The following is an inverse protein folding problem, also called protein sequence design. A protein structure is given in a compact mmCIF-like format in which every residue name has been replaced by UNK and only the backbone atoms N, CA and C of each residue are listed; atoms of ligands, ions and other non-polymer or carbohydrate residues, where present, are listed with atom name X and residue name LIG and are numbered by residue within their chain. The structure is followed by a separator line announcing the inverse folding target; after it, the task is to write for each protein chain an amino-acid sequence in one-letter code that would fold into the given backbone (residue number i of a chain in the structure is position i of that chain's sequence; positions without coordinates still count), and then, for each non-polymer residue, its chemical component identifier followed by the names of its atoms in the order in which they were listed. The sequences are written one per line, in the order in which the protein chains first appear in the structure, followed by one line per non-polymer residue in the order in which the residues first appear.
data_IF_411229539634
#
_entry.id   IF_411229539634
#
_cell.length_a   1.000
_cell.length_b   1.000
_cell.length_c   1.000
_cell.angle_alpha   90.00
_cell.angle_beta   90.00
_cell.angle_gamma   90.00
#
_symmetry.space_group_name_H-M   'P 1'
#
loop_
_entity.id
_entity.type
_entity.pdbx_description
1 polymer ?
#
# COMPACT_ATOMS: atom_id res chain seq x y z
N UNK A 1 -0.79 19.26 -15.87
CA UNK A 1 0.34 20.21 -16.34
C UNK A 1 0.97 19.61 -18.03
N UNK A 2 0.57 20.25 -18.90
CA UNK A 2 1.50 19.63 -20.29
C UNK A 2 3.10 20.30 -19.81
N UNK A 3 3.63 19.10 -20.06
CA UNK A 3 5.30 18.97 -20.57
C UNK A 3 5.59 18.51 -21.50
N UNK A 4 6.56 19.43 -22.07
CA UNK A 4 6.78 19.50 -23.47
C UNK A 4 8.64 18.49 -22.80
N UNK A 5 8.65 17.03 -23.45
CA UNK A 5 9.87 16.53 -23.03
C UNK A 5 11.27 16.83 -23.46
N UNK A 6 11.08 17.17 -25.43
CA UNK A 6 12.57 17.08 -26.08
C UNK A 6 11.75 18.60 -26.74
N UNK A 7 12.01 19.83 -25.34
CA UNK A 7 12.30 21.40 -26.27
C UNK A 7 13.50 21.78 -27.58
N UNK A 8 14.31 20.44 -27.52
CA UNK A 8 15.57 20.47 -28.23
C UNK A 8 14.84 20.93 -29.77
N UNK A 9 13.73 19.92 -30.00
CA UNK A 9 13.38 19.43 -31.37
C UNK A 9 12.51 21.00 -31.83
N UNK A 10 12.19 21.96 -31.08
CA UNK A 10 11.78 22.92 -31.61
C UNK A 10 12.65 24.03 -32.93
N UNK A 11 13.76 23.65 -32.65
CA UNK A 11 14.40 24.40 -33.78
C UNK A 11 14.66 23.90 -34.96
N UNK A 12 13.89 22.61 -35.28
CA UNK A 12 13.36 21.88 -36.55
C UNK A 12 12.61 22.69 -36.88
N UNK A 13 11.84 24.40 -36.43
CA UNK A 13 11.00 24.47 -36.88
C UNK A 13 11.14 25.44 -38.10
N UNK A 14 12.29 25.86 -37.74
CA UNK A 14 13.73 26.54 -38.94
C UNK A 14 13.27 26.07 -40.19
N UNK A 15 13.10 24.43 -40.82
CA UNK A 15 12.90 23.48 -41.97
C UNK A 15 11.80 24.09 -42.40
N UNK A 16 10.76 24.48 -41.98
CA UNK A 16 9.64 24.17 -43.13
C UNK A 16 9.16 26.40 -43.07
N UNK A 17 10.01 26.68 -42.67
CA UNK A 17 10.30 28.30 -42.76
C UNK A 17 11.41 28.56 -43.72
N UNK A 18 12.50 28.24 -43.54
CA UNK A 18 13.43 28.01 -44.65
C UNK A 18 12.85 27.27 -46.05
N UNK A 19 12.21 26.39 -46.14
CA UNK A 19 11.23 25.78 -47.35
C UNK A 19 10.39 26.50 -47.61
N UNK A 20 9.44 27.15 -46.89
CA UNK A 20 8.40 28.50 -47.43
C UNK A 20 9.33 29.72 -48.36
N UNK A 21 10.42 30.35 -47.51
CA UNK A 21 11.52 31.01 -48.36
C UNK A 21 11.62 30.70 -49.91
N UNK A 22 12.54 29.67 -50.00
CA UNK A 22 13.13 29.13 -50.94
C UNK A 22 11.90 28.76 -51.91
N UNK A 23 10.97 28.20 -51.25
CA UNK A 23 9.50 28.07 -52.36
C UNK A 23 9.49 29.71 -52.99
N UNK A 24 9.49 30.66 -52.12
CA UNK A 24 9.04 31.98 -52.69
C UNK A 24 9.56 32.63 -53.65
N UNK A 25 11.19 32.03 -53.57
CA UNK A 25 12.34 32.87 -54.36
C UNK A 25 12.25 31.84 -55.53
N UNK A 26 11.93 30.66 -55.69
CA UNK A 26 11.86 29.94 -56.82
C UNK A 26 10.59 30.58 -57.64
N UNK A 27 9.55 30.54 -56.74
CA UNK A 27 8.13 31.27 -57.73
C UNK A 27 8.70 32.40 -58.44
N UNK A 28 9.08 33.43 -57.74
CA UNK A 28 9.48 34.90 -57.82
C UNK A 28 10.46 34.71 -59.54
N UNK A 29 11.35 34.13 -59.21
CA UNK A 29 12.88 33.53 -59.90
C UNK A 29 11.78 33.12 -61.09
N UNK A 30 10.85 32.00 -61.23
CA UNK A 30 9.90 31.23 -62.27
C UNK A 30 9.43 32.60 -63.14
N UNK A 31 8.71 32.72 -62.38
CA UNK A 31 7.62 34.30 -62.91
C UNK A 31 8.28 34.66 -63.55
N UNK A 32 9.75 35.35 -63.23
CA UNK A 32 10.82 36.45 -64.08
C UNK A 32 10.95 35.92 -65.49
N UNK A 33 11.50 34.28 -65.49
CA UNK A 33 11.85 33.74 -66.58
C UNK A 33 10.72 33.62 -67.68
N UNK A 34 9.87 33.01 -66.83
CA UNK A 34 8.45 32.85 -67.85
C UNK A 34 8.39 34.28 -68.78
N UNK A 35 8.02 35.39 -67.99
CA UNK A 35 8.06 36.59 -68.42
C UNK A 35 9.02 36.72 -69.61
N UNK A 36 10.31 36.61 -69.63
CA UNK A 36 10.69 37.03 -70.78
C UNK A 36 11.11 35.63 -72.39
N UNK A 37 10.50 34.97 -71.87
CA UNK A 37 10.35 33.99 -72.98
C UNK A 37 8.81 33.52 -74.05
N UNK A 38 7.83 33.77 -72.96
CA UNK A 38 6.20 33.51 -73.45
C UNK A 38 5.42 34.33 -72.25
N UNK A 39 4.63 34.98 -73.35
CA UNK A 39 3.60 35.78 -73.14
C UNK A 39 2.76 34.51 -72.34
N UNK A 40 2.10 35.30 -71.25
CA UNK A 40 0.80 34.58 -70.90
C UNK A 40 -0.35 33.93 -71.81
N UNK A 41 -1.04 34.57 -72.47
CA UNK A 41 -2.10 33.79 -73.96
C UNK A 41 -1.38 32.57 -73.58
N UNK A 42 -0.04 32.05 -74.56
CA UNK A 42 0.52 31.49 -75.57
C UNK A 42 1.29 30.18 -74.36
N UNK A 43 1.12 30.70 -73.16
CA UNK A 43 1.57 29.74 -72.06
C UNK A 43 0.31 28.89 -71.67
N UNK A 44 -0.87 29.02 -71.89
CA UNK A 44 -2.31 28.86 -71.15
C UNK A 44 -2.52 27.63 -72.09
N UNK A 45 -2.29 28.13 -73.66
CA UNK A 45 -2.75 27.07 -74.73
C UNK A 45 -1.80 26.12 -75.02
N UNK A 46 -0.40 26.62 -74.82
CA UNK A 46 0.45 25.05 -74.57
C UNK A 46 0.39 24.17 -73.04
N UNK A 47 -0.18 24.80 -72.20
CA UNK A 47 -0.42 24.06 -71.12
C UNK A 47 -1.40 23.75 -70.33
N UNK A 48 -3.03 23.19 -70.80
CA UNK A 48 -4.48 23.46 -70.85
C UNK A 48 -4.40 23.12 -69.31
N UNK A 49 -3.71 22.85 -68.80
CA UNK A 49 -3.73 22.13 -67.13
C UNK A 49 -2.63 22.77 -66.37
N UNK A 50 -1.89 23.99 -66.76
CA UNK A 50 -1.27 25.00 -66.14
C UNK A 50 -2.65 25.66 -64.66
N UNK A 51 -1.98 25.25 -63.72
CA UNK A 51 -3.17 26.19 -62.48
C UNK A 51 -2.13 26.68 -61.91
N UNK A 52 -2.35 28.07 -61.03
CA UNK A 52 -1.63 28.90 -60.79
C UNK A 52 -1.65 28.77 -58.98
N UNK A 53 -2.77 28.00 -58.92
CA UNK A 53 -3.17 27.96 -57.15
C UNK A 53 -2.41 26.04 -56.97
N UNK A 54 -2.29 24.88 -57.91
CA UNK A 54 -1.38 24.28 -57.50
C UNK A 54 -0.29 24.27 -56.47
N UNK A 55 0.11 24.77 -57.37
CA UNK A 55 2.11 24.99 -56.96
C UNK A 55 1.71 25.04 -54.80
N UNK A 56 1.13 26.26 -55.05
CA UNK A 56 0.57 26.97 -53.61
C UNK A 56 0.27 25.93 -52.58
N UNK A 57 -0.68 25.22 -53.14
CA UNK A 57 -1.21 24.08 -52.31
C UNK A 57 -0.71 23.08 -52.31
N UNK A 58 0.21 22.94 -53.36
CA UNK A 58 1.72 21.50 -52.55
C UNK A 58 2.44 21.96 -51.48
N UNK A 59 2.28 23.20 -51.74
CA UNK A 59 3.59 24.11 -50.64
C UNK A 59 2.86 24.27 -49.26
N UNK A 60 1.66 24.64 -49.27
CA UNK A 60 0.81 24.60 -47.53
C UNK A 60 0.62 23.20 -47.33
N UNK A 61 0.37 22.36 -47.68
CA UNK A 61 0.16 21.02 -47.76
C UNK A 61 1.74 20.15 -46.84
N UNK A 62 2.59 20.54 -47.91
CA UNK A 62 4.30 20.95 -47.16
C UNK A 62 4.34 21.00 -45.91
N UNK A 63 4.30 22.05 -45.71
CA UNK A 63 4.69 22.76 -44.88
C UNK A 63 3.97 22.49 -43.30
N UNK A 64 2.34 22.25 -43.78
CA UNK A 64 1.87 21.86 -42.58
C UNK A 64 2.30 20.35 -42.06
N UNK A 65 2.32 19.61 -43.10
CA UNK A 65 3.03 18.16 -42.38
C UNK A 65 4.26 18.22 -41.88
N UNK A 66 4.99 19.28 -41.92
CA UNK A 66 6.69 19.52 -41.47
C UNK A 66 6.46 20.35 -40.39
N UNK A 67 5.46 21.06 -39.98
CA UNK A 67 4.91 21.46 -39.07
C UNK A 67 4.79 20.17 -37.68
N UNK A 68 3.76 19.48 -38.22
CA UNK A 68 2.90 18.69 -38.22
C UNK A 68 3.99 17.59 -37.07
N UNK A 69 4.72 17.06 -38.10
CA UNK A 69 6.37 16.23 -38.05
C UNK A 69 7.43 16.83 -36.66
N UNK A 70 7.24 17.90 -36.80
CA UNK A 70 7.72 18.62 -35.28
C UNK A 70 6.88 18.43 -34.12
N UNK A 71 5.82 18.71 -34.19
CA UNK A 71 4.96 18.69 -32.91
C UNK A 71 4.89 17.33 -32.77
N UNK A 72 5.34 16.14 -33.54
CA UNK A 72 5.36 14.61 -33.27
C UNK A 72 6.54 14.81 -32.63
N UNK A 73 7.60 15.35 -33.01
CA UNK A 73 9.31 14.79 -32.45
C UNK A 73 9.16 16.01 -31.14
N UNK A 74 8.44 16.86 -30.61
CA UNK A 74 8.18 17.63 -29.80
C UNK A 74 7.77 16.35 -28.05
N UNK A 75 7.05 15.24 -28.73
CA UNK A 75 6.29 14.56 -27.46
C UNK A 75 5.64 14.92 -26.64
N UNK A 76 4.38 15.98 -26.81
CA UNK A 76 3.62 15.95 -25.93
C UNK A 76 2.82 15.10 -24.74
N UNK A 77 3.74 15.27 -23.23
CA UNK A 77 3.11 14.61 -22.75
C UNK A 77 2.26 15.06 -21.61
N UNK A 78 1.18 14.37 -21.51
CA UNK A 78 0.24 14.40 -20.34
C UNK A 78 0.99 14.21 -19.24
N UNK A 79 1.35 14.52 -18.44
CA UNK A 79 2.21 14.32 -16.82
C UNK A 79 1.15 13.92 -16.36
N UNK A 80 0.57 13.20 -15.57
CA UNK A 80 0.07 12.93 -14.62
C UNK A 80 1.12 13.06 -13.02
N UNK A 81 0.57 14.33 -12.29
CA UNK A 81 1.69 15.04 -11.40
C UNK A 81 1.13 13.87 -10.40
N UNK A 82 2.19 13.28 -9.96
CA UNK A 82 2.30 12.28 -8.41
C UNK A 82 2.26 13.39 -7.85
N UNK A 83 0.95 13.69 -7.08
CA UNK A 83 0.57 14.97 -5.77
C UNK A 83 0.70 14.28 -4.67
N UNK A 84 1.57 14.30 -4.08
CA UNK A 84 1.87 13.66 -2.54
C UNK A 84 0.79 14.39 -1.41
N UNK A 85 -0.59 13.61 -1.75
CA UNK A 85 -1.46 13.92 -0.28
C UNK A 85 -1.01 14.07 0.45
N UNK A 86 -0.85 14.67 1.56
CA UNK A 86 -0.84 15.00 3.13
C UNK A 86 -2.07 14.22 3.55
N UNK A 87 -1.81 12.96 4.49
CA UNK A 87 -2.50 12.63 5.22
C UNK A 87 -2.03 12.54 6.26
N UNK A 88 -3.18 12.59 7.36
CA UNK A 88 -3.00 12.46 8.64
C UNK A 88 -3.67 11.19 9.09
N UNK A 89 -2.79 10.46 10.06
CA UNK A 89 -2.92 8.93 10.59
C UNK A 89 -1.84 8.52 11.66
N UNK A 90 -2.51 7.24 11.59
CA UNK A 90 -1.78 6.56 12.99
C UNK A 90 -1.32 5.39 12.54
N UNK A 91 0.57 5.24 12.53
CA UNK A 91 0.66 3.62 12.37
C UNK A 91 0.33 2.72 13.10
N UNK A 92 -0.21 1.63 12.52
CA UNK A 92 -0.94 0.34 13.74
C UNK A 92 -0.23 -0.48 13.11
N UNK A 93 0.22 -1.71 13.83
CA UNK A 93 0.84 -2.95 13.41
C UNK A 93 0.02 -3.97 14.47
N UNK A 94 -0.61 -5.03 13.80
CA UNK A 94 -1.17 -5.81 14.20
C UNK A 94 -0.47 -7.24 14.63
N UNK A 95 -0.21 -7.47 15.82
CA UNK A 95 0.94 -8.72 15.90
C UNK A 95 -0.01 -9.93 16.36
N UNK A 96 0.00 -10.74 15.67
CA UNK A 96 -1.61 -12.02 15.84
C UNK A 96 -1.05 -13.13 16.12
N UNK A 97 -1.79 -13.82 17.25
CA UNK A 97 -0.74 -15.28 17.76
C UNK A 97 -1.39 -15.88 16.80
N UNK A 98 -1.10 -16.98 16.34
CA UNK A 98 -1.26 -18.27 15.37
C UNK A 98 -0.97 -19.08 15.91
N UNK A 99 -0.28 -19.74 17.33
CA UNK A 99 -0.14 -20.68 17.73
C UNK A 99 -1.24 -21.68 18.18
N UNK A 100 -0.68 -23.08 18.15
CA UNK A 100 -1.88 -23.86 18.46
C UNK A 100 -2.78 -23.70 19.31
N UNK A 101 -2.45 -23.06 21.11
CA UNK A 101 -3.48 -22.45 21.43
C UNK A 101 -4.70 -22.19 21.20
N UNK A 102 -4.70 -21.08 20.26
CA UNK A 102 -5.34 -20.45 19.21
C UNK A 102 -6.66 -21.25 18.17
N UNK A 103 -6.49 -22.44 18.39
CA UNK A 103 -7.47 -23.12 17.88
C UNK A 103 -8.67 -23.52 19.01
N UNK A 104 -8.57 -23.17 20.49
CA UNK A 104 -9.43 -23.23 21.49
C UNK A 104 -10.73 -22.60 21.11
N UNK A 105 -11.49 -23.59 21.43
CA UNK A 105 -13.26 -23.14 21.14
C UNK A 105 -13.77 -22.49 22.09
N UNK A 106 -13.15 -22.08 23.18
CA UNK A 106 -13.50 -21.01 24.17
C UNK A 106 -14.49 -20.06 24.15
N UNK A 107 -14.00 -19.21 22.59
CA UNK A 107 -14.75 -18.41 22.12
C UNK A 107 -15.10 -19.29 20.94
N UNK A 108 -16.45 -18.56 20.23
CA UNK A 108 -16.96 -18.69 19.08
C UNK A 108 -16.09 -18.05 17.67
N UNK A 109 -15.62 -18.92 16.87
CA UNK A 109 -15.88 -20.06 16.64
C UNK A 109 -14.48 -20.57 17.15
N UNK A 110 -13.72 -20.21 17.01
CA UNK A 110 -12.11 -20.50 17.96
C UNK A 110 -11.23 -19.14 17.98
N UNK A 111 -10.51 -19.08 18.62
CA UNK A 111 -9.14 -17.84 19.08
C UNK A 111 -9.11 -17.20 17.61
N UNK A 112 -8.40 -17.95 17.06
CA UNK A 112 -7.89 -17.17 15.66
C UNK A 112 -8.78 -16.35 15.21
N UNK A 113 -9.68 -16.94 14.57
CA UNK A 113 -11.24 -16.80 13.72
C UNK A 113 -11.61 -15.77 14.72
N UNK A 114 -11.94 -15.66 15.85
CA UNK A 114 -12.10 -14.20 16.56
C UNK A 114 -10.91 -13.16 16.47
N UNK A 115 -9.88 -13.55 16.57
CA UNK A 115 -8.71 -12.41 16.43
C UNK A 115 -8.95 -12.21 15.12
N UNK A 116 -9.17 -12.62 13.76
CA UNK A 116 -8.82 -12.31 12.39
C UNK A 116 -10.57 -11.41 12.46
N UNK A 117 -11.69 -11.96 12.77
CA UNK A 117 -13.04 -10.99 12.76
C UNK A 117 -12.53 -9.54 13.81
N UNK A 118 -11.69 -9.27 14.88
CA UNK A 118 -11.70 -8.24 15.32
C UNK A 118 -10.84 -7.75 14.52
N UNK A 119 -9.71 -7.94 14.21
CA UNK A 119 -8.62 -7.22 13.01
C UNK A 119 -9.90 -6.74 11.55
N UNK A 120 -10.16 -7.42 11.29
CA UNK A 120 -10.92 -7.69 9.92
C UNK A 120 -12.19 -5.98 10.47
N UNK A 121 -12.71 -6.36 11.66
CA UNK A 121 -14.01 -5.00 11.60
C UNK A 121 -12.95 -3.28 12.17
N UNK A 122 -11.64 -3.75 12.70
CA UNK A 122 -10.92 -2.46 13.03
C UNK A 122 -10.37 -1.93 11.37
N UNK A 123 -10.03 -2.65 10.51
CA UNK A 123 -9.54 -2.55 9.73
C UNK A 123 -10.72 -1.26 8.83
N UNK A 124 -12.12 -2.35 9.10
CA UNK A 124 -13.12 -1.40 8.15
C UNK A 124 -13.16 -0.49 8.45
N UNK A 125 -12.87 0.27 9.76
CA UNK A 125 -13.16 1.59 10.57
C UNK A 125 -12.07 2.35 10.01
N UNK A 126 -10.54 1.96 9.47
CA UNK A 126 -9.63 2.67 9.12
C UNK A 126 -10.11 3.62 8.10
N UNK A 127 -9.60 5.34 8.33
CA UNK A 127 -9.76 5.91 7.06
C UNK A 127 -8.42 6.07 6.25
N UNK A 128 -7.73 6.53 7.44
CA UNK A 128 -6.55 7.59 6.56
C UNK A 128 -5.05 6.62 7.35
N UNK A 129 -5.38 5.70 8.00
CA UNK A 129 -4.37 5.26 8.91
C UNK A 129 -3.46 3.86 8.20
N UNK A 130 -2.11 3.60 8.49
CA UNK A 130 -1.41 2.60 8.04
C UNK A 130 -1.67 1.74 9.18
N UNK A 131 -1.41 0.54 7.94
CA UNK A 131 -1.49 -1.23 8.78
C UNK A 131 -0.76 -1.73 8.27
N UNK A 132 0.24 -2.45 9.33
CA UNK A 132 1.11 -3.91 9.32
C UNK A 132 0.34 -4.69 9.90
N UNK A 133 0.95 -6.18 9.40
CA UNK A 133 0.59 -7.38 9.56
C UNK A 133 1.93 -8.39 10.26
N UNK A 134 1.72 -8.61 11.58
CA UNK A 134 3.36 -9.78 12.24
C UNK A 134 2.45 -11.11 12.53
N UNK A 135 2.18 -12.02 12.25
CA UNK A 135 2.02 -13.25 12.69
C UNK A 135 3.45 -13.92 13.72
N UNK A 136 2.83 -14.64 14.68
CA UNK A 136 3.89 -15.05 15.50
C UNK A 136 3.17 -16.46 16.32
N UNK A 137 3.77 -17.17 16.67
CA UNK A 137 3.29 -18.52 17.52
C UNK A 137 5.49 -18.66 18.32
N UNK A 138 5.64 -19.56 17.87
CA UNK A 138 7.21 -19.79 18.70
C UNK A 138 8.29 -19.03 18.24
N UNK A 139 8.15 -17.74 17.12
CA UNK A 139 8.90 -17.16 16.36
C UNK A 139 8.04 -16.03 15.69
N UNK A 140 8.24 -15.07 15.38
CA UNK A 140 7.61 -13.76 14.58
C UNK A 140 7.94 -13.88 13.28
N UNK A 141 7.13 -13.81 12.42
CA UNK A 141 7.26 -13.64 11.12
C UNK A 141 6.61 -12.03 10.11
N UNK A 142 6.79 -10.90 9.68
CA UNK A 142 6.42 -10.29 9.06
C UNK A 142 5.45 -11.05 8.04
N UNK A 143 4.46 -10.73 7.79
CA UNK A 143 3.54 -10.65 6.51
C UNK A 143 3.03 -9.50 5.75
N UNK A 144 2.49 -8.57 6.30
CA UNK A 144 2.68 -7.38 5.59
C UNK A 144 3.05 -6.12 6.29
N UNK A 145 4.10 -5.52 5.15
CA UNK A 145 4.81 -4.56 5.88
C UNK A 145 3.58 -3.27 6.03
N UNK A 146 4.28 -2.05 7.18
CA UNK A 146 2.91 -1.23 6.94
C UNK A 146 2.97 -0.15 5.81
N UNK A 147 1.16 -0.22 5.41
CA UNK A 147 0.36 0.12 4.36
C UNK A 147 -0.79 0.84 4.24
N UNK A 148 -1.40 1.63 3.38
CA UNK A 148 -2.38 1.85 3.66
C UNK A 148 -3.81 1.22 2.68
N UNK A 149 -3.34 -0.24 1.78
CA UNK A 149 -3.76 -0.91 1.49
C UNK A 149 -4.63 -2.03 2.15
N UNK A 150 -6.05 -1.69 2.55
CA UNK A 150 -6.35 -2.56 3.21
C UNK A 150 -7.00 -3.87 2.26
N UNK A 151 -7.31 -3.68 1.20
CA UNK A 151 -7.63 -4.48 0.46
C UNK A 151 -6.73 -5.77 0.71
N UNK A 152 -5.25 -5.95 0.53
CA UNK A 152 -4.30 -6.46 0.95
C UNK A 152 -4.16 -7.07 2.16
N UNK A 153 -4.22 -5.64 3.21
CA UNK A 153 -4.10 -6.00 5.05
C UNK A 153 -5.20 -7.25 5.11
N UNK A 154 -6.80 -7.08 4.19
CA UNK A 154 -7.29 -7.99 4.70
C UNK A 154 -7.25 -9.69 4.24
N UNK A 155 -6.27 -9.55 3.11
CA UNK A 155 -6.45 -10.73 1.98
C UNK A 155 -5.16 -11.80 3.45
N UNK A 156 -4.15 -11.14 3.50
CA UNK A 156 -3.17 -11.77 4.19
C UNK A 156 -3.70 -11.81 5.76
N UNK A 157 -4.81 -11.15 6.00
CA UNK A 157 -5.43 -11.79 7.39
C UNK A 157 -6.61 -12.62 7.29
N UNK A 158 -6.66 -12.95 6.20
CA UNK A 158 -8.02 -14.00 5.59
C UNK A 158 -6.86 -15.42 5.97
N UNK A 159 -5.71 -15.13 4.97
CA UNK A 159 -4.96 -16.56 5.09
C UNK A 159 -4.14 -16.74 6.24
N UNK A 160 -4.16 -16.66 7.02
CA UNK A 160 -3.69 -16.83 8.56
C UNK A 160 -4.18 -17.78 9.30
N UNK A 161 -3.14 -19.07 9.15
CA UNK A 161 -3.57 -20.57 10.00
C UNK A 161 -2.42 -20.66 10.80
N UNK A 162 -2.97 -21.30 11.70
CA UNK A 162 -1.94 -22.24 12.85
C UNK A 162 -0.70 -22.77 12.30
N UNK A 163 -0.21 -23.06 10.82
CA UNK A 163 0.18 -24.26 10.25
C UNK A 163 1.37 -23.25 9.49
N UNK A 164 1.06 -21.86 9.73
CA UNK A 164 2.07 -21.09 9.19
C UNK A 164 3.25 -21.30 9.56
N UNK A 165 3.78 -20.99 10.88
CA UNK A 165 4.98 -21.36 11.39
C UNK A 165 4.65 -22.62 11.96
N UNK A 166 6.24 -23.35 11.83
CA UNK A 166 6.13 -24.94 12.62
C UNK A 166 6.64 -24.43 13.85
N UNK A 167 7.76 -23.85 14.00
CA UNK A 167 8.08 -23.55 15.57
C UNK A 167 6.89 -23.25 16.17
N UNK A 168 6.58 -23.86 17.13
CA UNK A 168 5.46 -23.87 18.69
C UNK A 168 5.63 -23.18 19.70
N UNK A 169 4.99 -22.77 20.19
CA UNK A 169 5.39 -21.75 21.23
C UNK A 169 4.37 -20.76 21.44
N UNK A 170 4.77 -19.52 22.33
CA UNK A 170 4.13 -17.81 22.28
C UNK A 170 5.74 -17.46 22.64
N UNK A 171 5.97 -16.42 21.45
CA UNK A 171 7.05 -15.45 21.75
C UNK A 171 6.66 -14.46 21.52
N UNK A 172 6.27 -13.80 22.73
CA UNK A 172 5.38 -12.48 22.56
C UNK A 172 6.50 -11.25 22.33
N UNK A 173 7.71 -11.91 23.18
CA UNK A 173 8.99 -10.92 22.37
C UNK A 173 9.84 -10.98 21.79
N UNK A 174 9.47 -11.56 20.51
CA UNK A 174 10.12 -11.97 19.13
C UNK A 174 8.83 -10.83 18.18
N UNK A 175 7.67 -10.80 18.39
CA UNK A 175 6.39 -10.39 18.00
C UNK A 175 6.72 -8.95 18.24
N UNK A 176 7.16 -8.39 19.60
CA UNK A 176 7.47 -6.84 19.75
C UNK A 176 8.25 -6.57 18.64
N UNK A 177 9.73 -7.45 18.85
CA UNK A 177 10.79 -6.63 18.91
C UNK A 177 10.42 -6.84 17.04
N UNK A 178 9.79 -7.72 16.11
CA UNK A 178 9.76 -7.59 14.75
C UNK A 178 8.92 -6.45 14.44
N UNK A 179 7.83 -6.31 14.97
CA UNK A 179 6.80 -5.54 15.22
C UNK A 179 7.53 -3.91 15.08
N UNK A 180 8.49 -3.49 16.65
CA UNK A 180 8.79 -2.39 16.10
C UNK A 180 10.15 -1.91 15.05
N UNK A 181 10.47 -2.99 14.07
CA UNK A 181 10.93 -2.60 12.82
C UNK A 181 10.14 -2.10 11.68
N UNK A 182 8.92 -2.34 12.14
CA UNK A 182 7.89 -2.09 10.77
C UNK A 182 8.24 0.05 10.93
N UNK A 183 7.86 0.44 12.13
CA UNK A 183 7.58 2.07 12.21
C UNK A 183 8.99 2.50 11.99
N UNK A 184 9.01 3.22 11.22
CA UNK A 184 10.11 4.29 10.74
C UNK A 184 10.23 5.36 11.89
N UNK A 185 11.69 5.11 12.02
CA UNK A 185 11.86 6.08 13.12
C UNK A 185 12.19 7.63 12.61
N UNK A 186 12.40 7.74 11.27
CA UNK A 186 12.13 9.21 10.66
C UNK A 186 10.64 10.16 10.40
N UNK A 187 10.03 9.04 10.45
CA UNK A 187 8.65 9.83 10.25
C UNK A 187 7.48 9.87 11.68
N UNK A 188 7.49 11.18 12.04
CA UNK A 188 7.26 11.46 13.64
C UNK A 188 5.16 11.05 13.20
N UNK A 189 5.14 9.76 13.28
CA UNK A 189 3.98 9.38 13.48
C UNK A 189 3.75 8.88 14.74
N UNK A 190 2.53 8.82 15.34
CA UNK A 190 2.45 8.12 16.32
C UNK A 190 2.03 6.11 15.79
N UNK A 191 2.98 5.44 17.08
CA UNK A 191 3.20 4.18 16.90
C UNK A 191 2.18 3.49 17.69
N UNK A 192 1.43 2.66 16.91
CA UNK A 192 0.37 1.96 17.73
C UNK A 192 0.97 0.25 17.53
N UNK A 193 1.24 -0.52 18.47
CA UNK A 193 1.29 -2.23 18.08
C UNK A 193 -0.11 -2.85 19.38
N UNK A 194 -0.52 -3.37 18.71
CA UNK A 194 -1.71 -3.94 18.67
C UNK A 194 -1.64 -6.00 18.99
N UNK A 195 -1.78 -6.13 19.74
CA UNK A 195 -1.45 -7.53 20.03
C UNK A 195 -2.63 -8.48 20.50
N UNK A 196 -2.62 -9.59 20.16
CA UNK A 196 -3.61 -10.20 19.91
C UNK A 196 -2.93 -11.95 20.45
N UNK A 197 -3.18 -11.89 21.89
CA UNK A 197 -3.02 -13.35 22.22
C UNK A 197 -4.48 -14.26 23.17
N UNK A 198 -3.51 -15.00 23.38
CA UNK A 198 -4.28 -15.77 24.96
C UNK A 198 -3.09 -15.16 26.17
N UNK A 199 -1.97 -15.07 25.74
CA UNK A 199 -1.30 -14.69 26.74
C UNK A 199 -0.42 -15.78 27.02
N UNK A 200 -0.76 -16.74 26.56
CA UNK A 200 0.64 -18.26 27.43
C UNK A 200 1.91 -18.19 26.60
N UNK A 201 2.34 -16.94 27.25
CA UNK A 201 4.57 -17.03 27.17
C UNK A 201 5.15 -17.74 28.03
N UNK A 202 5.79 -18.50 26.79
CA UNK A 202 6.74 -19.41 27.39
C UNK A 202 8.48 -18.85 27.52
N UNK A 203 8.18 -16.97 27.56
CA UNK A 203 9.54 -16.37 27.70
C UNK A 203 9.41 -15.11 28.67
N UNK A 204 9.97 -15.08 29.58
CA UNK A 204 10.02 -14.41 30.43
C UNK A 204 10.70 -12.97 29.65
N UNK A 205 11.18 -12.49 29.04
CA UNK A 205 11.91 -11.50 28.13
C UNK A 205 10.89 -10.27 27.79
N UNK A 206 9.49 -10.73 27.58
CA UNK A 206 8.83 -10.03 27.33
C UNK A 206 8.26 -8.76 27.75
N UNK A 207 8.35 -8.47 28.75
CA UNK A 207 8.59 -7.32 29.56
C UNK A 207 9.47 -6.28 29.30
N UNK A 208 10.90 -6.50 29.05
CA UNK A 208 11.73 -5.67 29.23
C UNK A 208 12.14 -5.38 27.84
N UNK A 209 11.62 -6.33 26.55
CA UNK A 209 11.47 -6.26 25.16
C UNK A 209 10.37 -5.08 25.01
N UNK A 210 9.17 -5.05 26.06
CA UNK A 210 8.13 -4.15 25.84
C UNK A 210 8.43 -2.35 26.54
N UNK A 211 9.40 -2.43 27.48
CA UNK A 211 9.89 -1.71 28.17
C UNK A 211 11.02 -1.05 26.90
N UNK A 212 11.30 -1.77 26.14
CA UNK A 212 12.56 -1.02 25.03
C UNK A 212 11.95 -0.77 23.99
N UNK A 213 10.21 -1.03 23.50
CA UNK A 213 9.50 -0.83 22.38
C UNK A 213 8.96 0.77 23.09
N UNK A 214 8.03 0.82 24.57
CA UNK A 214 8.10 2.68 24.93
C UNK A 214 8.84 3.45 24.61
N UNK A 215 10.58 3.32 25.29
CA UNK A 215 11.60 4.36 24.82
C UNK A 215 11.71 4.64 23.67
N UNK A 216 10.89 3.56 22.78
CA UNK A 216 11.05 4.21 21.34
C UNK A 216 9.69 4.76 20.55
N UNK A 217 8.99 4.90 21.42
CA UNK A 217 7.30 5.91 22.06
C UNK A 217 6.68 4.60 20.96
N UNK A 218 6.78 3.37 21.04
CA UNK A 218 5.43 2.63 20.70
C UNK A 218 4.80 2.21 22.06
N UNK A 219 3.86 2.44 21.86
CA UNK A 219 2.38 2.28 22.83
C UNK A 219 1.47 0.86 22.21
N UNK A 220 1.59 -0.11 23.09
CA UNK A 220 1.09 -1.79 23.12
C UNK A 220 -0.30 -1.87 23.57
N UNK A 221 -0.70 -2.44 22.72
CA UNK A 221 -2.45 -2.52 23.15
C UNK A 221 -2.25 -3.67 23.17
N UNK A 222 -3.11 -4.51 24.26
CA UNK A 222 -2.97 -6.17 23.66
C UNK A 222 -4.67 -6.04 24.22
N UNK A 223 -4.90 -7.45 23.34
CA UNK A 223 -6.51 -8.05 23.22
C UNK A 223 -6.00 -9.41 23.69
N UNK A 224 -6.96 -9.78 24.86
CA UNK A 224 -6.71 -11.29 25.06
C UNK A 224 -7.63 -11.96 24.83
N UNK A 225 -7.82 -12.84 23.66
CA UNK A 225 -8.83 -13.94 23.17
C UNK A 225 -8.45 -15.15 24.22
N UNK A 226 -9.59 -15.49 24.38
CA UNK A 226 -10.10 -16.91 25.26
C UNK A 226 -10.97 -16.67 27.02
N UNK A 227 -10.97 -17.67 27.63
CA UNK A 227 -11.29 -17.50 28.81
C UNK A 227 -10.38 -18.57 30.07
N UNK A 228 -10.53 -17.85 31.44
CA UNK A 228 -9.45 -17.77 32.56
C UNK A 228 -9.47 -19.43 33.05
N UNK A 229 -10.89 -19.53 32.91
CA UNK A 229 -11.19 -21.26 32.77
C UNK A 229 -10.61 -22.42 31.99
N UNK A 230 -10.04 -21.96 30.72
CA UNK A 230 -8.94 -22.77 29.93
C UNK A 230 -10.51 -23.73 28.82
N UNK A 231 -9.92 -24.24 28.03
CA UNK A 231 -10.41 -25.16 27.31
C UNK A 231 -9.16 -25.91 26.87
N UNK A 232 -10.01 -27.26 26.03
CA UNK A 232 -8.98 -28.02 25.28
C UNK A 232 -8.72 -27.39 23.60
N UNK A 233 -7.46 -27.87 23.41
CA UNK A 233 -7.00 -27.67 22.11
C UNK A 233 -7.96 -28.77 20.77
N UNK A 234 -8.76 -28.69 20.24
CA UNK A 234 -9.33 -29.76 19.21
C UNK A 234 -8.12 -30.08 17.99
N UNK A 235 -8.06 -31.40 17.83
CA UNK A 235 -7.45 -31.82 16.26
C UNK A 235 -8.65 -32.05 15.41
N UNK A 236 -8.57 -31.49 15.04
CA UNK A 236 -9.93 -31.23 13.79
C UNK A 236 -8.78 -32.34 12.08
N UNK A 237 -9.79 -33.18 11.91
CA UNK A 237 -9.92 -33.76 10.49
C UNK A 237 -10.98 -33.95 8.94
N UNK A 238 -10.74 -32.62 8.37
CA UNK A 238 -11.91 -32.55 7.41
C UNK A 238 -13.01 -31.75 8.39
N UNK A 239 -12.34 -30.77 9.33
CA UNK A 239 -14.03 -29.93 9.68
C UNK A 239 -14.34 -30.64 11.37
N UNK A 240 -14.23 -32.19 11.21
CA UNK A 240 -14.26 -32.80 12.58
C UNK A 240 -13.43 -33.11 13.87
N UNK A 241 -14.11 -32.25 14.83
CA UNK A 241 -13.01 -32.93 16.19
C UNK A 241 -12.83 -34.56 16.29
N UNK A 242 -11.90 -34.77 16.15
CA UNK A 242 -11.33 -36.22 16.12
C UNK A 242 -10.71 -36.63 17.60
N UNK A 243 -9.50 -35.79 17.79
CA UNK A 243 -9.34 -36.08 19.07
C UNK A 243 -8.49 -34.38 20.32
N UNK A 244 -8.12 -34.37 21.17
CA UNK A 244 -7.66 -32.82 21.89
C UNK A 244 -6.38 -33.45 21.66
N UNK A 245 -5.62 -31.95 21.69
CA UNK A 245 -3.93 -32.24 21.56
C UNK A 245 -3.69 -32.33 23.01
N UNK A 246 -2.53 -33.53 23.73
CA UNK A 246 -1.97 -34.60 24.51
C UNK A 246 -0.64 -33.76 24.50
N UNK A 247 -0.43 -33.91 26.15
CA UNK A 247 0.85 -33.77 26.47
C UNK A 247 1.85 -35.09 26.47
N UNK A 248 3.18 -34.69 26.75
CA UNK A 248 3.94 -36.23 26.83
C UNK A 248 3.31 -37.13 27.52
N UNK A 249 2.44 -36.48 28.68
CA UNK A 249 1.95 -37.31 29.91
C UNK A 249 0.87 -38.39 29.13
N UNK A 250 0.52 -37.93 28.21
CA UNK A 250 -0.88 -38.36 27.56
C UNK A 250 -2.26 -37.81 27.92
N UNK A 251 -2.16 -36.66 29.03
CA UNK A 251 -3.15 -35.78 29.07
C UNK A 251 -3.50 -34.91 28.40
N UNK A 252 -4.47 -34.69 28.38
CA UNK A 252 -5.30 -33.43 27.61
C UNK A 252 -4.96 -32.03 27.90
N UNK A 253 -3.99 -31.35 27.20
CA UNK A 253 -3.33 -30.07 27.34
C UNK A 253 -4.72 -29.26 27.48
N UNK A 254 -5.13 -28.36 28.65
CA UNK A 254 -5.77 -27.06 28.60
C UNK A 254 -5.14 -26.08 28.34
N UNK A 255 -5.65 -24.88 27.38
CA UNK A 255 -4.98 -23.73 27.17
C UNK A 255 -5.75 -22.64 28.30
N UNK A 256 -5.21 -21.78 28.40
CA UNK A 256 -5.96 -21.03 29.23
C UNK A 256 -5.61 -19.02 29.08
N UNK A 257 -6.44 -18.21 29.41
CA UNK A 257 -6.03 -16.84 28.92
C UNK A 257 -5.10 -16.73 30.47
N UNK A 258 -4.40 -16.07 29.75
CA UNK A 258 -3.12 -15.43 30.93
C UNK A 258 -3.22 -13.81 30.81
N UNK A 259 -4.18 -13.04 31.33
CA UNK A 259 -4.15 -11.73 31.53
C UNK A 259 -3.26 -11.17 31.98
N UNK A 260 -2.69 -11.37 33.09
CA UNK A 260 -1.83 -10.69 33.50
C UNK A 260 -0.36 -10.34 32.90
N UNK A 261 0.10 -11.10 31.90
CA UNK A 261 1.33 -10.69 30.60
C UNK A 261 0.90 -10.23 30.08
N UNK A 262 -0.85 -9.90 29.45
CA UNK A 262 -1.34 -8.87 28.66
C UNK A 262 -1.41 -7.31 29.07
N UNK A 263 -1.54 -7.70 30.70
CA UNK A 263 -1.78 -6.45 31.02
C UNK A 263 -0.62 -5.78 31.54
N UNK A 264 0.41 -6.38 32.40
CA UNK A 264 1.61 -5.73 32.14
C UNK A 264 2.82 -5.35 30.99
N UNK A 265 2.30 -6.02 30.13
CA UNK A 265 3.03 -5.55 28.55
C UNK A 265 2.21 -4.06 28.43
N UNK A 266 1.21 -3.83 28.38
CA UNK A 266 0.13 -3.12 27.95
C UNK A 266 0.81 -1.95 28.64
N UNK A 267 0.28 -1.94 30.34
CA UNK A 267 0.56 -1.19 31.47
C UNK A 267 2.42 -0.29 30.91
N UNK A 268 2.99 -1.08 30.78
CA UNK A 268 4.51 -0.48 30.84
C UNK A 268 4.82 0.46 29.47
N UNK A 269 4.29 -0.13 28.53
CA UNK A 269 4.02 0.94 27.31
C UNK A 269 3.07 1.92 27.21
N UNK A 270 1.73 2.18 28.42
CA UNK A 270 1.08 3.25 28.60
C UNK A 270 -0.10 2.75 27.68
N UNK A 271 -0.32 1.78 27.28
CA UNK A 271 -1.45 1.20 26.29
C UNK A 271 -2.55 0.62 27.72
N UNK A 272 -3.10 -0.53 26.72
CA UNK A 272 -4.78 -1.06 27.57
C UNK A 272 -4.93 -2.55 27.34
N UNK A 273 -5.40 -3.10 28.16
CA UNK A 273 -5.71 -4.56 27.82
C UNK A 273 -7.13 -4.66 27.99
N UNK A 274 -7.60 -5.25 26.45
CA UNK A 274 -8.80 -5.65 26.31
C UNK A 274 -9.48 -6.92 26.29
N UNK A 275 -10.58 -7.04 26.45
CA UNK A 275 -11.26 -8.48 26.54
C UNK A 275 -11.49 -8.54 25.28
N UNK A 276 -10.75 -9.98 24.51
CA UNK A 276 -11.77 -10.03 23.24
C UNK A 276 -12.51 -10.73 22.92
N UNK A 277 -13.46 -10.88 24.14
CA UNK A 277 -14.59 -12.13 24.11
C UNK A 277 -15.88 -11.75 23.12
N UNK A 278 -15.71 -10.08 23.70
CA UNK A 278 -17.08 -9.19 22.62
C UNK A 278 -16.42 -8.30 21.51
N UNK A 279 -16.89 -8.56 20.25
CA UNK A 279 -15.93 -7.87 19.41
C UNK A 279 -16.36 -6.53 19.13
N UNK A 280 -17.84 -5.73 19.50
CA UNK A 280 -18.75 -4.59 19.42
C UNK A 280 -17.74 -3.81 20.55
N UNK A 281 -17.44 -4.56 21.78
CA UNK A 281 -16.66 -3.82 23.06
C UNK A 281 -15.06 -3.71 22.35
N UNK A 282 -14.36 -4.36 21.80
CA UNK A 282 -13.13 -4.24 21.50
C UNK A 282 -13.06 -3.43 20.67
N UNK A 283 -13.49 -2.99 19.13
CA UNK A 283 -14.09 -1.95 18.16
C UNK A 283 -14.32 -0.83 19.30
N UNK A 284 -14.95 -0.59 19.50
CA UNK A 284 -15.61 0.94 20.42
C UNK A 284 -14.27 1.09 21.46
N UNK A 285 -13.40 0.41 21.99
CA UNK A 285 -12.24 0.62 22.93
C UNK A 285 -11.23 1.02 21.86
N UNK A 286 -10.99 0.36 20.53
CA UNK A 286 -9.91 0.59 19.87
C UNK A 286 -10.29 2.37 19.21
N UNK A 287 -11.36 2.12 19.01
CA UNK A 287 -12.02 3.55 18.39
C UNK A 287 -11.30 5.06 18.75
N UNK A 288 -11.70 4.70 20.33
CA UNK A 288 -11.40 5.81 21.58
C UNK A 288 -10.28 5.93 21.57
N UNK A 289 -8.85 4.51 21.56
CA UNK A 289 -7.80 5.03 21.48
C UNK A 289 -7.27 6.03 20.27
N UNK A 290 -7.78 4.99 19.06
CA UNK A 290 -7.66 6.13 17.92
C UNK A 290 -7.78 7.27 17.94
N UNK A 291 -9.03 8.09 17.98
CA UNK A 291 -9.71 9.33 18.62
C UNK A 291 -8.57 10.32 19.78
N UNK A 292 -8.33 9.65 20.45
CA UNK A 292 -7.23 10.16 21.87
C UNK A 292 -5.80 10.41 21.30
N UNK A 293 -5.75 9.12 20.05
CA UNK A 293 -4.18 9.60 19.52
C UNK A 293 -3.70 10.33 18.51
N UNK A 294 -3.13 11.15 18.76
CA UNK A 294 -2.36 12.37 17.82
C UNK A 294 -1.90 12.01 16.84
N UNK A 295 -2.79 12.33 15.62
CA UNK A 295 -2.63 11.65 14.17
C UNK A 295 -1.46 12.90 13.72
N UNK A 296 -0.66 12.41 12.60
CA UNK A 296 0.32 13.17 12.26
C UNK A 296 0.59 12.79 10.65
N UNK A 297 0.94 13.63 10.46
CA UNK A 297 0.98 14.20 9.09
C UNK A 297 1.87 13.18 8.07
N UNK A 298 1.72 12.57 6.90
CA UNK A 298 2.59 11.80 6.42
C UNK A 298 2.09 11.72 4.70
N UNK A 299 3.23 11.31 3.88
CA UNK A 299 3.34 11.71 2.65
C UNK A 299 2.65 10.34 1.81
N UNK A 300 1.21 10.14 1.72
CA UNK A 300 1.28 8.97 0.69
C UNK A 300 1.38 9.40 -0.61
N UNK A 301 2.57 8.20 -1.06
CA UNK A 301 2.44 7.99 -2.72
C UNK A 301 1.32 7.06 -3.26
#
# INVERSE_FOLDING_TARGET
MYQLEEKIWFWLMILPLLAAILFFINEIWKSRTQQGFINESSLLKLSPDYSRFKPYLKMSVSTLSLILLVFAMVNFQVGTKIESYKRFGVDIVFAIDVSRSMLAEDVAPNRLEKSKQIVNQIINKLTSDRVGIVAYAGKAFPQLPITTDYSSAKMFLSNMNTDMISSQGTAIDEAIQLSSTYFDENINTSKLLIIISDGEDHNNSSLDIAKMAAQKGIKIHTIGVGKEKGSPIPMKKNGITQNYKRDNNNEVVITKLNKKVLTDIAEITQGTFIIGQNTSFVINEIDKILLETEKTEFEST
#
